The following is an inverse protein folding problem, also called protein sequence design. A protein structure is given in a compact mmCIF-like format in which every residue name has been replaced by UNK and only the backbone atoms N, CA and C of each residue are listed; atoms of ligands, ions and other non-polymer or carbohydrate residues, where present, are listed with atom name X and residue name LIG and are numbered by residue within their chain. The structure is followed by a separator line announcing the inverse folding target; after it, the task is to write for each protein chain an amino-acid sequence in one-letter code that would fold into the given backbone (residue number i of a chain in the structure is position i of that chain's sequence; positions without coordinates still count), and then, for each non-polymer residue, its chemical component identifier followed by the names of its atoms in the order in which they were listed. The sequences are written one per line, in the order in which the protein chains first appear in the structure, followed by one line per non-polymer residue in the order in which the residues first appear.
data_IF_067422785501
#
_entry.id   IF_067422785501
#
_cell.length_a   1.000
_cell.length_b   1.000
_cell.length_c   1.000
_cell.angle_alpha   90.00
_cell.angle_beta   90.00
_cell.angle_gamma   90.00
#
_symmetry.space_group_name_H-M   'P 1'
#
loop_
_entity.id
_entity.type
_entity.pdbx_description
1 polymer ?
#
# COMPACT_ATOMS: atom_id res chain seq x y z
N UNK A 1 22.45 -3.44 23.96
CA UNK A 1 23.20 -2.75 22.67
C UNK A 1 22.99 -4.32 21.80
N UNK A 2 22.14 -4.66 20.80
CA UNK A 2 22.17 -5.33 19.69
C UNK A 2 23.06 -4.66 18.82
N UNK A 3 24.67 -5.67 18.21
CA UNK A 3 25.39 -5.81 17.75
C UNK A 3 25.55 -6.61 16.45
N UNK A 4 25.45 -6.46 15.07
CA UNK A 4 25.01 -6.81 14.08
C UNK A 4 26.87 -7.46 13.73
N UNK A 5 26.49 -8.70 13.59
CA UNK A 5 28.20 -9.27 13.16
C UNK A 5 27.87 -9.21 11.51
N UNK A 6 28.85 -8.71 10.88
CA UNK A 6 29.15 -8.71 9.48
C UNK A 6 30.28 -8.90 8.72
N UNK A 7 30.50 -9.83 8.24
CA UNK A 7 32.12 -10.11 7.52
C UNK A 7 33.31 -9.99 9.04
N UNK A 8 33.12 -10.27 9.96
CA UNK A 8 33.89 -10.75 11.12
C UNK A 8 34.13 -9.37 11.74
N UNK A 9 33.40 -8.13 11.72
CA UNK A 9 33.49 -7.01 11.96
C UNK A 9 31.91 -6.80 13.43
N UNK A 10 32.16 -6.30 14.45
CA UNK A 10 30.94 -5.52 15.33
C UNK A 10 30.21 -4.57 14.77
N UNK A 11 29.44 -4.03 13.98
CA UNK A 11 28.84 -2.84 13.67
C UNK A 11 27.70 -2.75 14.87
N UNK A 12 28.07 -1.20 15.18
CA UNK A 12 27.53 -0.13 16.15
C UNK A 12 25.77 -0.50 15.43
N UNK A 13 25.05 -0.61 16.39
CA UNK A 13 23.72 -0.45 15.57
C UNK A 13 23.02 1.16 15.31
N UNK A 14 23.44 2.12 15.95
CA UNK A 14 23.40 3.52 15.35
C UNK A 14 24.02 3.74 14.39
N UNK A 15 25.20 2.68 13.14
CA UNK A 15 25.53 3.01 12.22
C UNK A 15 24.69 2.63 11.39
N UNK A 16 24.53 1.14 12.10
CA UNK A 16 23.66 0.38 10.95
C UNK A 16 22.07 1.39 10.77
N UNK A 17 21.84 1.62 11.74
CA UNK A 17 20.13 2.61 11.50
C UNK A 17 20.36 3.93 10.91
N UNK A 18 21.70 4.43 11.00
CA UNK A 18 22.18 5.80 10.71
C UNK A 18 21.85 5.84 9.01
N UNK A 19 22.77 4.13 8.05
CA UNK A 19 22.26 3.96 7.10
C UNK A 19 20.70 3.74 6.83
N UNK A 20 20.00 3.12 6.97
CA UNK A 20 18.85 2.74 6.99
C UNK A 20 17.71 3.84 7.08
N UNK A 21 17.92 4.87 7.77
CA UNK A 21 17.73 6.08 7.87
C UNK A 21 18.08 6.95 6.37
N UNK A 22 19.11 7.09 5.79
CA UNK A 22 19.43 7.93 4.76
C UNK A 22 19.05 7.72 3.71
N UNK A 23 18.98 5.78 3.50
CA UNK A 23 18.81 5.34 2.18
C UNK A 23 16.81 5.89 2.48
N UNK A 24 16.26 5.37 3.82
CA UNK A 24 14.46 5.25 3.99
C UNK A 24 14.13 7.06 3.09
N UNK A 25 15.45 7.62 3.34
CA UNK A 25 15.11 9.45 3.04
C UNK A 25 15.42 9.80 1.84
N UNK A 26 16.12 8.74 1.22
CA UNK A 26 16.86 9.08 -0.19
C UNK A 26 15.88 7.94 -1.07
N UNK A 27 14.86 7.54 -0.75
CA UNK A 27 14.24 6.50 -1.34
C UNK A 27 14.25 5.08 -1.76
N UNK A 28 15.59 4.82 -1.21
CA UNK A 28 16.62 3.50 -2.20
C UNK A 28 15.72 2.33 -1.77
N UNK A 29 15.11 2.18 -0.60
CA UNK A 29 14.56 0.66 -0.68
C UNK A 29 12.99 1.03 -1.84
N UNK A 30 12.30 1.74 -2.08
CA UNK A 30 11.18 1.57 -3.28
C UNK A 30 12.06 1.56 -4.24
N UNK A 31 13.36 2.06 -4.70
CA UNK A 31 14.11 1.70 -5.79
C UNK A 31 14.32 0.28 -5.87
N UNK A 32 14.95 -0.41 -4.80
CA UNK A 32 15.08 -1.49 -4.66
C UNK A 32 14.44 -2.60 -5.24
N UNK A 33 13.54 -1.96 -4.02
CA UNK A 33 11.70 -3.02 -4.72
C UNK A 33 11.21 -2.99 -5.97
N UNK A 34 11.21 -1.64 -6.61
CA UNK A 34 11.24 -1.73 -8.11
C UNK A 34 11.92 -2.34 -9.01
N UNK A 35 13.11 -2.54 -8.55
CA UNK A 35 13.87 -3.18 -9.57
C UNK A 35 14.00 -4.85 -9.16
N UNK A 36 13.42 -5.44 -8.19
CA UNK A 36 12.96 -6.84 -7.85
C UNK A 36 11.82 -6.72 -8.74
N UNK A 37 10.84 -6.42 -8.74
CA UNK A 37 9.58 -6.33 -9.73
C UNK A 37 9.71 -6.54 -11.06
N UNK A 38 10.49 -5.72 -11.25
CA UNK A 38 10.91 -5.50 -12.61
C UNK A 38 11.57 -6.81 -13.40
N UNK A 39 13.10 -7.13 -12.18
CA UNK A 39 13.67 -8.50 -12.56
C UNK A 39 12.61 -9.33 -12.66
N UNK A 40 11.89 -9.84 -11.45
CA UNK A 40 11.06 -10.80 -11.97
C UNK A 40 9.69 -10.52 -12.25
N UNK A 41 9.03 -10.16 -13.03
CA UNK A 41 8.08 -9.55 -13.57
C UNK A 41 7.06 -10.63 -14.27
N UNK A 42 8.18 -11.99 -14.48
CA UNK A 42 7.73 -13.14 -15.06
C UNK A 42 7.15 -13.90 -14.11
N UNK A 43 6.91 -13.68 -12.34
CA UNK A 43 6.59 -14.38 -11.38
C UNK A 43 5.57 -13.54 -11.42
N UNK A 44 5.13 -12.24 -11.38
CA UNK A 44 3.70 -11.76 -11.47
C UNK A 44 2.39 -11.91 -12.17
N UNK A 45 1.52 -12.25 -11.56
CA UNK A 45 0.42 -12.27 -11.91
C UNK A 45 -0.36 -10.80 -12.13
N UNK A 46 -0.16 -10.03 -13.37
CA UNK A 46 -0.72 -9.16 -13.47
C UNK A 46 -2.64 -8.91 -14.30
N UNK A 47 -2.92 -9.99 -14.32
CA UNK A 47 -4.36 -10.10 -15.00
C UNK A 47 -5.21 -9.34 -14.12
N UNK A 48 -5.12 -8.89 -12.70
CA UNK A 48 -5.69 -8.18 -11.91
C UNK A 48 -4.89 -7.76 -10.66
N UNK A 49 -5.28 -6.94 -9.74
CA UNK A 49 -4.34 -5.74 -8.58
C UNK A 49 -5.85 -5.98 -7.83
N UNK A 50 -5.07 -5.98 -6.46
CA UNK A 50 -6.13 -6.08 -5.40
C UNK A 50 -5.83 -5.05 -4.38
N UNK A 51 -6.44 -3.80 -4.39
CA UNK A 51 -6.49 -2.68 -3.62
C UNK A 51 -7.04 -2.55 -2.55
N UNK A 52 -6.54 -2.65 -1.65
CA UNK A 52 -7.11 -2.00 0.04
C UNK A 52 -6.07 -0.57 0.93
N UNK A 53 -6.84 -0.57 2.00
CA UNK A 53 -6.19 0.22 2.64
C UNK A 53 -5.98 -0.16 4.68
N UNK A 54 -4.78 0.53 4.65
CA UNK A 54 -4.33 -0.45 5.80
C UNK A 54 -3.97 0.83 6.88
N UNK A 55 -4.60 0.95 7.94
CA UNK A 55 -3.82 1.54 9.52
C UNK A 55 -3.43 0.88 10.46
N UNK A 56 -2.35 1.46 9.81
CA UNK A 56 -0.94 0.79 11.65
C UNK A 56 -0.92 1.65 12.67
N UNK A 57 -1.51 0.67 13.65
CA UNK A 57 -1.07 1.50 14.90
C UNK A 57 -0.17 2.08 15.33
N UNK A 58 0.15 3.40 15.80
CA UNK A 58 1.78 4.26 16.24
C UNK A 58 1.25 4.56 17.83
N UNK A 59 2.40 3.92 18.05
CA UNK A 59 2.96 4.08 19.87
C UNK A 59 3.92 5.39 20.17
N UNK A 60 4.27 5.89 19.34
CA UNK A 60 4.92 7.32 19.68
C UNK A 60 4.24 8.72 19.07
N UNK A 61 3.55 8.53 18.72
CA UNK A 61 2.99 9.69 17.74
C UNK A 61 4.36 9.65 16.41
N UNK A 62 3.90 11.26 15.89
CA UNK A 62 4.71 11.51 14.88
C UNK A 62 4.44 11.95 13.82
N UNK A 63 4.65 12.29 12.01
CA UNK A 63 4.36 12.47 11.14
C UNK A 63 3.16 11.70 10.56
N UNK A 64 1.80 11.87 9.89
CA UNK A 64 1.05 11.28 9.12
C UNK A 64 0.23 10.65 10.37
N UNK A 65 0.02 10.96 11.64
CA UNK A 65 -0.51 10.22 12.86
C UNK A 65 -2.31 10.94 13.38
N UNK A 66 -2.60 10.11 13.42
CA UNK A 66 -4.09 10.90 13.71
C UNK A 66 -4.94 9.09 14.10
N UNK A 67 -6.10 9.97 14.90
CA UNK A 67 -7.02 8.82 16.20
C UNK A 67 -8.09 8.66 14.94
N UNK A 68 -8.31 7.42 14.77
CA UNK A 68 -8.92 6.46 14.01
C UNK A 68 -10.08 6.22 15.06
N UNK A 69 -11.54 6.78 15.19
CA UNK A 69 -11.98 6.06 15.79
C UNK A 69 -12.61 4.44 15.81
N UNK A 70 -13.11 3.76 14.92
CA UNK A 70 -13.56 2.73 14.17
C UNK A 70 -12.28 1.66 15.68
N UNK A 71 -11.14 2.48 15.22
CA UNK A 71 -10.14 1.09 16.18
C UNK A 71 -9.98 1.95 17.39
N UNK A 72 -10.27 3.06 17.78
CA UNK A 72 -10.22 3.50 19.00
C UNK A 72 -8.25 3.87 19.29
N UNK A 73 -7.78 3.81 18.19
CA UNK A 73 -6.01 3.92 18.65
C UNK A 73 -5.57 4.90 17.62
N UNK A 74 -4.62 5.55 17.67
CA UNK A 74 -4.07 6.52 16.89
C UNK A 74 -2.96 5.73 15.90
N UNK A 75 -3.32 6.02 14.46
CA UNK A 75 -2.98 5.13 13.45
C UNK A 75 -2.36 6.10 12.12
N UNK A 76 -1.60 5.46 11.49
CA UNK A 76 -1.26 5.85 9.95
C UNK A 76 -2.11 4.92 8.83
N UNK A 77 -2.71 6.28 8.10
CA UNK A 77 -3.66 4.88 6.78
C UNK A 77 -2.50 5.15 5.74
N UNK A 78 -2.51 4.39 4.91
CA UNK A 78 -1.78 3.58 3.18
C UNK A 78 -2.26 2.73 2.75
N UNK A 79 -2.31 3.19 1.52
CA UNK A 79 -3.34 2.43 0.88
C UNK A 79 -1.78 1.35 -0.06
N UNK A 80 -2.62 -0.33 0.03
CA UNK A 80 -1.74 -1.47 -1.00
C UNK A 80 -2.25 -1.43 -2.16
N UNK A 81 -1.10 -1.76 -2.96
CA UNK A 81 -1.99 -2.51 -4.57
C UNK A 81 -0.84 -4.08 -4.05
N UNK A 82 -1.75 -4.80 -4.46
CA UNK A 82 -0.81 -5.98 -4.75
C UNK A 82 -1.29 -6.69 -5.89
N UNK A 83 -0.60 -7.25 -6.34
CA UNK A 83 -0.75 -8.39 -7.67
C UNK A 83 -1.87 -9.14 -7.61
N UNK A 84 -2.21 -10.01 -8.13
CA UNK A 84 -3.64 -11.35 -8.07
C UNK A 84 -3.24 -12.13 -7.24
N UNK A 85 -1.83 -12.85 -7.10
CA UNK A 85 -1.30 -13.50 -5.75
C UNK A 85 -0.96 -13.15 -4.59
N UNK A 86 -1.21 -11.63 -4.13
CA UNK A 86 -1.11 -10.51 -3.40
C UNK A 86 0.54 -10.32 -3.15
N UNK A 87 1.15 -10.62 -4.30
CA UNK A 87 2.75 -9.66 -4.02
C UNK A 87 2.39 -8.15 -3.74
N UNK A 88 2.59 -7.73 -2.94
CA UNK A 88 3.09 -6.21 -2.92
C UNK A 88 3.48 -5.79 -3.76
N UNK A 89 2.76 -4.39 -5.04
CA UNK A 89 3.34 -3.81 -5.86
C UNK A 89 3.82 -2.59 -5.75
N UNK A 90 3.08 -1.73 -4.86
CA UNK A 90 3.37 -0.01 -4.53
C UNK A 90 2.66 0.41 -3.08
N UNK A 91 2.89 0.64 -2.45
CA UNK A 91 2.38 1.40 -1.61
C UNK A 91 1.88 2.99 -1.33
N UNK A 92 1.10 3.57 -1.14
CA UNK A 92 1.06 5.39 -1.01
C UNK A 92 1.14 5.86 -0.18
N UNK A 93 1.86 7.02 -0.47
CA UNK A 93 2.28 8.02 0.10
C UNK A 93 1.17 7.90 1.62
N UNK A 94 1.92 7.79 3.04
CA UNK A 94 1.46 7.49 4.09
C UNK A 94 0.52 8.95 4.56
N UNK A 95 -1.11 8.80 5.31
CA UNK A 95 -1.44 10.08 5.61
C UNK A 95 -2.18 9.95 6.99
N UNK A 96 -2.48 11.12 7.96
CA UNK A 96 -2.96 10.43 8.84
C UNK A 96 -4.51 9.67 9.16
N UNK A 97 -4.50 8.62 10.15
CA UNK A 97 -5.26 7.66 10.42
C UNK A 97 -6.67 8.22 10.99
N UNK A 98 -6.71 9.23 10.70
CA UNK A 98 -8.51 10.05 11.45
C UNK A 98 -8.58 10.04 9.97
N UNK A 99 -8.21 10.09 8.70
CA UNK A 99 -8.94 9.96 7.70
C UNK A 99 -9.18 8.88 6.87
N UNK A 100 -10.34 8.89 5.84
CA UNK A 100 -10.75 7.53 5.78
C UNK A 100 -10.11 7.15 4.28
N UNK A 101 -9.92 6.09 3.42
CA UNK A 101 -9.35 5.64 2.66
C UNK A 101 -10.00 6.42 1.08
N UNK A 102 -10.81 7.44 0.84
CA UNK A 102 -10.78 7.89 -0.05
C UNK A 102 -10.18 9.42 0.17
N UNK A 103 -9.42 9.77 1.36
CA UNK A 103 -8.75 10.90 1.31
C UNK A 103 -7.64 10.98 0.40
N UNK A 104 -7.38 11.95 -0.08
CA UNK A 104 -6.60 12.29 -0.92
C UNK A 104 -6.62 11.08 -2.48
N UNK A 105 -7.36 9.91 -2.70
CA UNK A 105 -7.60 8.99 -2.84
C UNK A 105 -7.13 9.61 -4.84
N UNK A 106 -6.79 10.43 -5.64
CA UNK A 106 -6.78 10.65 -6.61
C UNK A 106 -5.15 11.08 -6.98
N UNK A 107 -4.45 11.66 -5.91
CA UNK A 107 -3.00 11.92 -5.50
C UNK A 107 -2.30 10.53 -5.09
N UNK A 108 -3.49 9.84 -4.31
CA UNK A 108 -2.71 8.07 -3.87
C UNK A 108 -2.77 7.18 -5.07
N UNK A 109 -3.85 7.24 -6.18
CA UNK A 109 -3.19 6.16 -7.47
C UNK A 109 -2.66 6.70 -8.07
N UNK A 110 -2.50 8.52 -8.79
CA UNK A 110 -1.45 8.24 -9.26
C UNK A 110 -0.51 8.07 -8.82
N UNK A 111 0.37 7.93 -7.50
CA UNK A 111 1.35 7.38 -6.96
C UNK A 111 1.82 6.28 -7.17
N UNK A 112 0.79 5.52 -6.61
CA UNK A 112 0.52 3.89 -6.97
C UNK A 112 0.78 3.40 -8.55
N UNK A 113 -0.04 4.16 -9.45
CA UNK A 113 0.13 3.77 -10.87
C UNK A 113 1.57 4.22 -11.52
N UNK A 114 2.33 5.32 -11.06
CA UNK A 114 3.60 6.05 -11.62
C UNK A 114 4.41 5.02 -11.05
N UNK A 115 4.51 4.17 -9.68
CA UNK A 115 5.50 3.42 -8.95
C UNK A 115 5.39 2.02 -9.71
N UNK A 116 4.58 1.25 -9.62
CA UNK A 116 3.63 0.72 -10.62
C UNK A 116 4.71 0.23 -12.60
N UNK A 117 4.31 1.56 -12.96
CA UNK A 117 4.94 1.64 -14.10
C UNK A 117 6.33 1.84 -14.10
N UNK A 118 7.13 3.22 -13.24
CA UNK A 118 8.71 2.58 -13.02
C UNK A 118 9.06 1.37 -12.56
N UNK A 119 8.89 0.56 -12.51
CA UNK A 119 9.02 -0.84 -11.83
C UNK A 119 8.52 -1.67 -12.93
N UNK A 120 8.65 -0.75 -14.41
CA UNK A 120 8.44 -2.02 -15.91
C UNK A 120 7.12 -2.14 -16.29
N UNK A 121 6.06 -2.25 -15.36
CA UNK A 121 5.04 -3.09 -15.44
C UNK A 121 3.84 -2.07 -15.79
N UNK A 122 3.29 -2.88 -16.47
CA UNK A 122 1.95 -2.16 -17.09
C UNK A 122 0.63 -2.20 -16.42
N UNK A 123 0.23 -1.11 -16.41
CA UNK A 123 -0.99 -1.35 -15.93
C UNK A 123 -2.14 -1.21 -16.45
N UNK A 124 -2.08 -0.73 -18.01
CA UNK A 124 -3.03 -0.56 -18.84
C UNK A 124 -4.48 -1.75 -19.33
N UNK A 125 -5.51 -1.75 -18.88
CA UNK A 125 -6.69 -2.63 -18.88
C UNK A 125 -6.43 -3.48 -17.74
N UNK A 126 -5.21 -3.19 -16.49
CA UNK A 126 -5.73 -3.90 -15.69
C UNK A 126 -7.34 -4.11 -14.93
N UNK A 127 -7.43 -4.95 -14.42
CA UNK A 127 -8.83 -5.02 -13.56
C UNK A 127 -8.04 -4.65 -11.93
N UNK A 128 -8.91 -3.41 -11.36
CA UNK A 128 -8.44 -3.21 -10.49
C UNK A 128 -9.42 -3.71 -8.74
N UNK A 129 -9.25 -4.27 -8.33
CA UNK A 129 -10.42 -5.15 -7.17
C UNK A 129 -10.27 -3.89 -5.92
N UNK A 130 -11.69 -3.62 -5.36
CA UNK A 130 -11.20 -2.60 -4.27
C UNK A 130 -12.46 -2.89 -3.73
N UNK A 131 -12.71 -2.68 -2.07
CA UNK A 131 -14.20 -2.98 -1.16
C UNK A 131 -14.52 -1.54 -1.42
N UNK A 132 -15.37 -1.77 -1.21
CA UNK A 132 -17.33 -1.26 -1.29
C UNK A 132 -16.79 0.18 -0.47
N UNK A 133 -15.97 0.80 0.14
CA UNK A 133 -15.32 1.92 0.85
C UNK A 133 -14.94 2.87 0.07
N UNK A 134 -14.10 2.29 -1.45
CA UNK A 134 -13.56 2.46 -2.52
C UNK A 134 -14.41 3.02 -3.48
N UNK A 135 -16.05 2.66 -3.32
CA UNK A 135 -17.25 3.16 -3.99
C UNK A 135 -17.21 4.77 -4.69
N UNK A 136 -16.89 5.40 -5.13
CA UNK A 136 -17.30 6.73 -5.28
C UNK A 136 -16.80 7.33 -6.77
N UNK A 137 -17.65 7.70 -7.16
CA UNK A 137 -17.55 8.34 -8.98
C UNK A 137 -16.37 9.06 -8.74
N UNK A 138 -15.45 10.02 -8.27
CA UNK A 138 -13.78 9.91 -8.42
C UNK A 138 -12.80 8.97 -8.57
N UNK A 139 -13.00 7.75 -7.65
CA UNK A 139 -11.88 6.73 -7.62
C UNK A 139 -12.35 5.81 -9.26
N UNK A 140 -13.64 5.46 -9.59
CA UNK A 140 -13.82 5.26 -11.11
C UNK A 140 -13.45 6.21 -11.62
N UNK A 141 -13.07 7.18 -11.77
CA UNK A 141 -13.09 8.18 -12.85
C UNK A 141 -11.41 8.17 -12.87
N UNK A 142 -10.44 8.42 -11.82
CA UNK A 142 -9.36 8.41 -12.19
C UNK A 142 -8.65 7.05 -12.30
N UNK A 143 -9.49 6.03 -12.03
CA UNK A 143 -8.82 4.60 -12.83
C UNK A 143 -9.15 4.80 -14.14
N UNK A 144 -10.45 4.91 -14.47
CA UNK A 144 -10.62 5.15 -16.04
C UNK A 144 -9.50 5.89 -16.91
N UNK A 145 -8.97 7.27 -15.89
CA UNK A 145 -7.94 7.86 -16.63
C UNK A 145 -6.82 7.72 -16.77
N UNK A 146 -6.37 6.39 -15.94
CA UNK A 146 -5.26 5.81 -16.04
C UNK A 146 -5.34 3.91 -16.71
N UNK A 147 -6.65 4.07 -17.46
CA UNK A 147 -6.96 3.11 -18.59
C UNK A 147 -7.18 1.80 -17.66
N UNK A 148 -7.24 2.33 -16.54
CA UNK A 148 -7.50 0.75 -15.34
C UNK A 148 -9.24 0.93 -15.52
N UNK A 149 -9.68 -0.59 -15.24
CA UNK A 149 -11.02 -1.10 -14.83
C UNK A 149 -11.23 -1.24 -13.35
N UNK A 150 -11.99 -0.18 -12.79
CA UNK A 150 -12.22 -0.17 -11.42
C UNK A 150 -13.17 -1.72 -11.29
N UNK A 151 -13.14 -2.66 -10.64
CA UNK A 151 -14.11 -3.58 -10.03
C UNK A 151 -14.43 -3.20 -8.51
N UNK A 152 -15.00 -2.80 -7.84
CA UNK A 152 -15.74 -1.97 -6.67
C UNK A 152 -16.79 -2.52 -6.81
N UNK A 153 -16.96 -2.96 -5.27
CA UNK A 153 -18.39 -4.02 -5.25
C UNK A 153 -19.24 -2.43 -4.51
N UNK A 154 -20.81 -2.14 -4.91
CA UNK A 154 -21.58 -1.22 -4.63
C UNK A 154 -21.78 -0.95 -3.22
N UNK A 155 -21.60 0.37 -2.87
CA UNK A 155 -21.54 0.90 -1.40
C UNK A 155 -23.28 1.11 -1.23
N UNK A 156 -23.74 -0.22 -0.93
CA UNK A 156 -25.58 -0.01 -0.67
C UNK A 156 -25.74 1.62 0.70
N UNK A 157 -24.93 2.16 0.92
CA UNK A 157 -24.90 3.45 1.65
C UNK A 157 -25.14 5.15 0.89
N UNK A 158 -24.63 4.37 -0.36
CA UNK A 158 -24.60 5.60 -1.65
C UNK A 158 -25.88 5.43 -2.12
N UNK A 159 -26.77 4.60 -2.01
CA UNK A 159 -28.27 4.65 -3.14
C UNK A 159 -27.87 3.63 -3.82
N UNK A 160 -28.90 3.99 -4.91
CA UNK A 160 -29.16 2.61 -5.74
C UNK A 160 -27.62 2.95 -7.08
N UNK A 161 -27.64 1.96 -7.21
CA UNK A 161 -26.62 1.26 -7.89
C UNK A 161 -26.74 1.51 -9.61
N UNK A 162 -25.77 1.96 -10.37
CA UNK A 162 -25.79 2.60 -11.81
C UNK A 162 -25.81 1.73 -12.52
N UNK A 163 -26.48 1.43 -13.47
CA UNK A 163 -26.66 0.45 -14.65
C UNK A 163 -25.16 0.12 -15.15
N UNK A 164 -24.33 1.02 -15.44
CA UNK A 164 -23.24 1.01 -16.19
C UNK A 164 -22.10 0.49 -15.20
N UNK A 165 -22.74 0.72 -13.86
CA UNK A 165 -21.70 -0.03 -12.81
C UNK A 165 -21.36 -1.68 -13.07
N UNK A 166 -20.39 -2.16 -13.84
CA UNK A 166 -19.76 -3.41 -13.62
C UNK A 166 -19.67 -4.04 -12.89
N UNK A 167 -19.32 -4.93 -11.97
CA UNK A 167 -18.76 -5.70 -10.76
C UNK A 167 -18.78 -6.89 -11.57
N UNK A 168 -17.85 -7.58 -11.58
CA UNK A 168 -17.17 -8.98 -12.05
C UNK A 168 -17.09 -9.75 -10.71
N UNK A 169 -18.05 -10.74 -9.84
CA UNK A 169 -18.29 -11.20 -9.34
C UNK A 169 -17.06 -12.36 -8.74
N UNK A 170 -16.47 -12.71 -9.46
CA UNK A 170 -16.02 -14.10 -9.57
C UNK A 170 -14.53 -13.37 -9.36
N UNK A 171 -14.04 -11.90 -9.96
CA UNK A 171 -12.60 -11.90 -10.03
C UNK A 171 -12.92 -10.85 -8.36
N UNK A 172 -13.87 -10.52 -8.47
CA UNK A 172 -13.54 -9.74 -6.90
C UNK A 172 -13.72 -10.80 -5.65
N UNK A 173 -14.17 -12.21 -5.72
CA UNK A 173 -13.55 -12.62 -4.73
C UNK A 173 -12.50 -13.24 -4.74
N UNK A 174 -11.62 -12.94 -5.49
CA UNK A 174 -10.01 -13.62 -5.60
C UNK A 174 -9.31 -12.21 -4.47
N UNK A 175 -9.94 -10.94 -4.25
CA UNK A 175 -9.31 -9.94 -3.39
C UNK A 175 -9.12 -10.50 -1.69
N UNK A 176 -9.45 -11.28 -1.81
CA UNK A 176 -8.99 -12.25 -0.61
C UNK A 176 -7.18 -12.20 -0.98
N UNK A 177 -6.55 -11.88 -1.60
CA UNK A 177 -5.13 -12.06 -1.45
C UNK A 177 -4.60 -11.02 -0.79
N UNK A 178 -5.04 -10.03 -1.28
CA UNK A 178 -4.70 -8.70 -0.59
C UNK A 178 -5.15 -8.47 1.32
N UNK A 179 -6.21 -9.41 1.43
CA UNK A 179 -5.89 -9.58 3.14
C UNK A 179 -5.44 -10.56 3.78
N UNK A 180 -5.02 -11.43 2.54
CA UNK A 180 -4.00 -12.65 3.47
C UNK A 180 -2.23 -11.61 3.43
N UNK A 181 -2.22 -10.91 2.56
CA UNK A 181 -1.10 -9.75 2.64
C UNK A 181 -0.53 -9.36 3.39
N UNK A 182 -1.99 -8.63 3.68
CA UNK A 182 -1.87 -8.00 5.07
C UNK A 182 -1.71 -8.36 6.40
N UNK A 183 -2.23 -9.63 6.07
CA UNK A 183 -2.18 -10.46 7.62
C UNK A 183 -0.39 -10.94 7.43
N UNK A 184 0.00 -11.56 6.33
CA UNK A 184 1.12 -11.61 6.52
C UNK A 184 2.18 -10.54 7.19
N UNK A 185 2.37 -9.31 6.10
CA UNK A 185 2.50 -7.94 6.43
C UNK A 185 2.72 -7.72 7.97
N UNK A 186 1.64 -7.96 8.98
CA UNK A 186 1.43 -7.66 9.99
C UNK A 186 1.98 -8.68 10.98
N UNK A 187 2.81 -9.82 10.62
CA UNK A 187 3.48 -10.34 11.11
C UNK A 187 4.91 -9.79 11.44
N UNK A 188 5.23 -8.85 10.35
CA UNK A 188 6.51 -7.85 11.06
C UNK A 188 5.92 -6.71 12.40
N UNK A 189 6.90 -7.16 13.14
CA UNK A 189 6.78 -6.06 14.70
C UNK A 189 6.98 -4.84 13.76
N UNK A 190 6.99 -4.25 13.01
CA UNK A 190 7.68 -2.80 12.80
C UNK A 190 6.38 -2.30 11.51
N UNK A 191 5.85 -3.28 10.86
CA UNK A 191 5.07 -3.01 10.21
C UNK A 191 3.76 -2.94 10.76
N UNK A 192 3.51 -4.11 11.44
CA UNK A 192 1.98 -4.28 12.52
C UNK A 192 1.65 -2.75 13.58
N UNK A 193 3.07 -2.65 14.29
CA UNK A 193 3.45 -1.10 14.96
C UNK A 193 4.46 -0.65 14.68
N UNK A 194 3.73 0.91 13.86
CA UNK A 194 4.47 1.99 13.94
C UNK A 194 5.41 2.62 15.16
N UNK A 195 6.99 2.17 15.08
CA UNK A 195 7.59 3.29 16.13
C UNK A 195 8.22 4.31 15.40
N UNK A 196 8.33 4.41 14.43
CA UNK A 196 9.28 5.45 13.82
C UNK A 196 8.27 6.89 13.60
N UNK A 197 9.14 8.10 13.81
CA UNK A 197 7.90 9.46 14.12
C UNK A 197 8.05 10.12 12.61
N UNK A 198 9.10 9.53 11.73
CA UNK A 198 9.21 10.17 10.76
C UNK A 198 7.88 9.16 10.01
N UNK A 199 7.71 9.78 8.63
CA UNK A 199 6.97 9.17 7.53
C UNK A 199 8.13 8.42 7.09
N UNK A 200 9.06 9.15 6.27
CA UNK A 200 9.82 8.38 5.58
C UNK A 200 10.88 6.87 6.03
N UNK A 201 11.25 6.60 7.73
CA UNK A 201 11.84 6.22 8.54
C UNK A 201 10.88 4.99 8.44
N UNK A 202 9.10 5.17 8.78
CA UNK A 202 7.95 4.32 8.73
C UNK A 202 8.07 3.25 7.00
N UNK A 203 7.82 4.31 6.18
CA UNK A 203 7.89 3.83 5.01
C UNK A 203 9.15 2.57 4.55
N UNK A 204 10.34 3.19 5.03
CA UNK A 204 11.64 2.24 4.67
C UNK A 204 11.37 0.67 5.40
N UNK A 205 10.08 0.47 6.15
CA UNK A 205 10.33 -0.71 6.87
C UNK A 205 8.73 -1.33 6.32
N UNK A 206 8.36 -0.70 5.29
CA UNK A 206 7.06 -1.23 4.08
C UNK A 206 7.81 -2.20 3.20
N UNK A 207 9.11 -1.45 2.62
CA UNK A 207 9.76 -1.66 1.43
C UNK A 207 10.80 -2.85 1.76
#
# INVERSE_FOLDING_TARGET
PVSAIFTGRVLSYKSVYAHFRKWSRNGEWKKVWGMILSRHRSFLDMSSVDLDGSHTTTLRGGECCGYQGRKKRTTTNAINVTDRQGIPLAMSTPVSGSHNDLHCISEALQGLFADIKESGLSVLGLFLNADAGFDSAQFRRDCHRQEVFPNVAFNKRRGMRRDDELLDELLYKERYSIERTNAWMDSYRSVLNRFDTTQTSWEGWNY
#
